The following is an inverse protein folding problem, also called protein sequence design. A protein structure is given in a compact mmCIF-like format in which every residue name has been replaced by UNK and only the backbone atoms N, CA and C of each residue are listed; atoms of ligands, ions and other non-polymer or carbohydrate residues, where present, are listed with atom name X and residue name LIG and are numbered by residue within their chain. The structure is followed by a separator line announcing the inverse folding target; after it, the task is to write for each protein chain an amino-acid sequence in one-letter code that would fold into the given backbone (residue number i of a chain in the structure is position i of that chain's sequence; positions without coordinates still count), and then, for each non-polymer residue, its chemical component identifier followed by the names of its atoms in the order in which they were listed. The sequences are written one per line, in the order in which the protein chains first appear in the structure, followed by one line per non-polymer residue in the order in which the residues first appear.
data_IF_072234306994
#
_entry.id   IF_072234306994
#
_cell.length_a   1.000
_cell.length_b   1.000
_cell.length_c   1.000
_cell.angle_alpha   90.00
_cell.angle_beta   90.00
_cell.angle_gamma   90.00
#
_symmetry.space_group_name_H-M   'P 1'
#
loop_
_entity.id
_entity.type
_entity.pdbx_description
1 polymer ?
#
# COMPACT_ATOMS: atom_id res chain seq x y z
N UNK A 1 12.89 -21.00 16.10
CA UNK A 1 13.58 -20.46 14.52
C UNK A 1 13.82 -18.81 14.51
N UNK A 2 14.46 -17.70 13.95
CA UNK A 2 14.47 -16.73 13.88
C UNK A 2 13.29 -16.08 12.76
N UNK A 3 12.14 -15.13 13.21
CA UNK A 3 11.46 -14.43 12.28
C UNK A 3 11.80 -13.49 11.67
N UNK A 4 12.10 -13.26 10.43
CA UNK A 4 12.68 -12.49 9.57
C UNK A 4 12.10 -10.70 9.68
N UNK A 5 12.96 -9.97 9.78
CA UNK A 5 12.18 -8.85 10.53
C UNK A 5 11.47 -8.22 9.60
N UNK A 6 10.25 -8.25 8.79
CA UNK A 6 9.90 -7.64 8.39
C UNK A 6 9.86 -5.99 8.33
N UNK A 7 10.69 -5.25 7.33
CA UNK A 7 11.09 -3.99 7.54
C UNK A 7 9.85 -2.74 7.08
N UNK A 8 8.63 -3.27 7.48
CA UNK A 8 7.59 -2.69 6.48
C UNK A 8 6.66 -2.77 8.11
N UNK A 9 6.62 -1.25 8.61
CA UNK A 9 5.67 -0.96 9.66
C UNK A 9 4.32 -1.70 9.17
N UNK A 10 4.12 -3.05 9.70
CA UNK A 10 2.70 -4.02 9.53
C UNK A 10 1.66 -2.29 9.76
N UNK A 11 0.73 -2.22 8.82
CA UNK A 11 -0.38 -1.00 9.16
C UNK A 11 -1.01 -1.58 9.97
N UNK A 12 -1.16 -1.03 10.71
CA UNK A 12 -2.33 -1.31 12.41
C UNK A 12 -3.71 -0.98 11.99
N UNK A 13 -4.68 -1.79 12.29
CA UNK A 13 -5.78 -1.80 12.37
C UNK A 13 -6.33 -1.09 13.87
N UNK A 14 -7.71 -0.40 13.64
CA UNK A 14 -8.26 -0.12 14.69
C UNK A 14 -9.52 -0.84 15.23
N UNK A 15 -9.95 -2.11 14.48
CA UNK A 15 -11.20 -2.86 14.28
C UNK A 15 -11.96 -2.88 15.82
N UNK A 16 -10.98 -3.05 16.88
CA UNK A 16 -11.40 -2.92 18.02
C UNK A 16 -12.37 -1.88 18.57
N UNK A 17 -11.67 -0.58 18.37
CA UNK A 17 -12.59 0.24 18.59
C UNK A 17 -13.61 0.93 17.91
N UNK A 18 -13.25 0.67 16.42
CA UNK A 18 -14.74 1.06 15.53
C UNK A 18 -16.01 -0.58 16.05
N UNK A 19 -15.36 -1.51 16.26
CA UNK A 19 -16.30 -2.91 16.49
C UNK A 19 -17.47 -2.15 17.77
N UNK A 20 -16.62 -1.41 18.62
CA UNK A 20 -17.11 -0.92 20.30
C UNK A 20 -18.02 0.03 19.74
N UNK A 21 -17.85 1.07 19.24
CA UNK A 21 -18.22 2.25 18.79
C UNK A 21 -19.47 2.25 17.72
N UNK A 22 -19.53 1.22 17.09
CA UNK A 22 -20.84 0.10 16.29
C UNK A 22 -21.63 -0.29 17.17
N UNK A 23 -21.14 -0.73 18.30
CA UNK A 23 -22.27 -1.49 19.53
C UNK A 23 -22.26 -2.90 19.30
N UNK A 24 -21.36 -3.41 18.00
CA UNK A 24 -20.73 -5.11 17.91
C UNK A 24 -20.17 -5.17 19.22
N UNK A 25 -19.87 -6.75 18.86
CA UNK A 25 -19.22 -7.46 19.80
C UNK A 25 -18.45 -8.24 19.08
N UNK A 26 -16.81 -8.69 19.54
CA UNK A 26 -15.64 -9.42 18.77
C UNK A 26 -16.55 -10.90 18.68
N UNK A 27 -17.21 -11.40 18.90
CA UNK A 27 -18.44 -12.19 19.04
C UNK A 27 -19.21 -12.62 17.72
N UNK A 28 -19.71 -11.24 17.85
CA UNK A 28 -20.92 -11.32 16.65
C UNK A 28 -20.17 -11.37 14.98
N UNK A 29 -18.94 -9.90 15.45
CA UNK A 29 -17.61 -10.43 13.90
C UNK A 29 -17.17 -11.76 13.74
N UNK A 30 -16.70 -12.33 14.55
CA UNK A 30 -16.55 -13.62 14.07
C UNK A 30 -17.25 -14.55 13.72
N UNK A 31 -18.56 -14.28 14.17
CA UNK A 31 -19.54 -15.77 13.83
C UNK A 31 -20.20 -15.15 12.51
N UNK A 32 -20.17 -13.93 11.49
CA UNK A 32 -20.52 -13.26 10.79
C UNK A 32 -19.58 -13.21 9.58
N UNK A 33 -18.32 -13.36 10.45
CA UNK A 33 -17.51 -13.61 8.78
C UNK A 33 -16.91 -15.12 8.92
N UNK A 34 -17.41 -16.34 9.56
CA UNK A 34 -17.07 -17.46 9.70
C UNK A 34 -15.98 -17.63 10.14
N UNK A 35 -15.13 -16.72 10.95
CA UNK A 35 -13.61 -17.00 11.35
C UNK A 35 -13.92 -17.30 13.06
N UNK A 36 -12.73 -18.04 13.59
CA UNK A 36 -12.29 -18.00 14.78
C UNK A 36 -12.29 -16.79 15.81
N UNK A 37 -13.06 -17.06 16.61
CA UNK A 37 -12.64 -15.99 18.01
C UNK A 37 -11.08 -15.66 18.25
N UNK A 38 -10.54 -16.04 17.79
CA UNK A 38 -8.61 -15.73 18.40
C UNK A 38 -8.65 -15.29 17.39
N UNK A 39 -8.74 -15.37 16.09
CA UNK A 39 -8.48 -14.38 14.90
C UNK A 39 -8.70 -12.79 15.39
N UNK A 40 -10.59 -13.10 15.79
CA UNK A 40 -11.03 -11.88 15.36
C UNK A 40 -9.90 -10.79 16.89
N UNK A 41 -9.80 -11.54 18.33
CA UNK A 41 -8.65 -11.63 19.26
C UNK A 41 -7.36 -10.95 18.85
N UNK A 42 -6.98 -11.44 17.74
CA UNK A 42 -5.48 -11.29 17.38
C UNK A 42 -5.36 -10.21 16.66
N UNK A 43 -6.88 -9.80 15.40
CA UNK A 43 -6.72 -8.63 15.12
C UNK A 43 -7.05 -7.53 15.54
N UNK A 44 -7.84 -7.29 17.22
CA UNK A 44 -7.92 -6.46 18.20
C UNK A 44 -6.67 -6.13 18.71
N UNK A 45 -5.96 -6.99 18.82
CA UNK A 45 -4.48 -6.55 19.54
C UNK A 45 -3.26 -6.44 18.25
N UNK A 46 -3.45 -6.57 17.08
CA UNK A 46 -2.55 -6.36 15.95
C UNK A 46 -1.57 -7.29 16.04
N UNK A 47 -1.94 -8.56 16.32
CA UNK A 47 -0.91 -9.57 16.20
C UNK A 47 -0.84 -9.85 14.78
N UNK A 48 -1.93 -9.95 14.29
CA UNK A 48 -2.53 -10.45 12.90
C UNK A 48 -3.22 -9.76 12.24
N UNK A 49 -3.02 -8.83 11.19
CA UNK A 49 -3.78 -8.19 10.40
C UNK A 49 -4.88 -9.11 9.64
N UNK A 50 -5.89 -8.71 9.46
CA UNK A 50 -7.13 -9.35 8.31
C UNK A 50 -6.49 -9.32 7.29
N UNK A 51 -6.99 -10.31 6.23
CA UNK A 51 -6.90 -10.48 4.73
C UNK A 51 -7.62 -8.72 4.06
N UNK A 52 -7.66 -8.43 2.81
CA UNK A 52 -8.53 -7.61 2.50
C UNK A 52 -10.18 -7.61 2.42
N UNK A 53 -10.27 -8.74 2.10
CA UNK A 53 -11.86 -9.29 1.55
C UNK A 53 -11.66 -9.32 3.45
N UNK A 54 -11.58 -9.80 4.25
CA UNK A 54 -11.59 -10.07 5.85
C UNK A 54 -12.29 -8.42 6.04
N UNK A 55 -11.31 -7.37 6.00
CA UNK A 55 -11.25 -6.41 6.08
C UNK A 55 -12.94 -5.39 5.44
N UNK A 56 -12.78 -5.81 4.63
CA UNK A 56 -14.34 -5.32 3.40
C UNK A 56 -15.87 -5.64 4.19
N UNK A 57 -15.40 -6.98 4.44
CA UNK A 57 -16.77 -7.71 5.10
C UNK A 57 -16.77 -7.52 6.36
N UNK A 58 -15.90 -6.45 7.36
CA UNK A 58 -15.98 -6.25 8.63
C UNK A 58 -16.68 -4.95 8.40
N UNK A 59 -15.97 -3.68 7.45
CA UNK A 59 -16.51 -2.69 6.84
C UNK A 59 -18.21 -2.81 6.30
N UNK A 60 -18.72 -3.76 5.70
CA UNK A 60 -20.18 -4.09 5.52
C UNK A 60 -20.89 -4.54 6.58
N UNK A 61 -20.36 -5.36 8.01
CA UNK A 61 -20.66 -5.44 8.54
C UNK A 61 -21.51 -4.10 9.75
N UNK A 62 -20.28 -3.08 9.80
CA UNK A 62 -19.88 -2.24 10.37
C UNK A 62 -20.60 -0.95 10.03
N UNK A 63 -21.11 -1.36 8.84
CA UNK A 63 -21.33 0.38 8.27
C UNK A 63 -20.51 0.67 8.02
N UNK A 64 -19.16 0.71 7.84
CA UNK A 64 -18.13 1.59 7.58
C UNK A 64 -17.03 1.34 6.63
N UNK A 65 -16.29 2.51 6.35
CA UNK A 65 -15.42 2.64 5.38
C UNK A 65 -13.76 2.04 5.61
N UNK A 66 -13.12 1.50 4.83
CA UNK A 66 -12.46 0.57 5.02
C UNK A 66 -11.45 1.00 5.89
N UNK A 67 -11.35 2.45 5.32
CA UNK A 67 -10.16 3.81 5.79
C UNK A 67 -10.57 3.69 7.75
N UNK A 68 -11.56 3.53 7.55
CA UNK A 68 -11.95 3.74 9.38
C UNK A 68 -11.92 2.81 10.28
N UNK A 69 -11.51 1.43 9.71
CA UNK A 69 -10.99 0.49 10.20
C UNK A 69 -9.38 0.41 10.43
N UNK A 70 -9.00 1.57 9.61
CA UNK A 70 -6.76 1.26 9.82
C UNK A 70 -6.74 2.61 10.55
N UNK A 71 -5.46 2.38 11.08
CA UNK A 71 -4.94 3.65 11.64
C UNK A 71 -4.17 4.26 10.80
N UNK A 72 -4.30 5.61 10.78
CA UNK A 72 -3.63 7.00 10.02
C UNK A 72 -2.32 6.74 9.99
N UNK A 73 -1.53 6.63 8.71
CA UNK A 73 -0.40 5.73 8.66
C UNK A 73 0.97 7.54 8.56
N UNK A 74 0.48 8.61 8.68
CA UNK A 74 1.04 9.46 9.24
C UNK A 74 2.16 9.98 8.29
N UNK A 75 1.63 9.72 6.66
CA UNK A 75 2.15 10.06 5.78
C UNK A 75 2.05 11.27 5.57
N UNK A 76 2.98 12.71 5.59
CA UNK A 76 2.95 13.79 4.98
C UNK A 76 3.01 14.14 3.60
N UNK A 77 2.18 15.08 2.93
CA UNK A 77 2.59 15.68 1.36
C UNK A 77 3.65 16.32 1.31
N UNK A 78 4.14 15.80 0.87
CA UNK A 78 5.62 16.08 0.59
C UNK A 78 5.64 17.01 -1.07
N UNK A 79 4.93 16.95 -1.90
CA UNK A 79 4.52 17.11 -3.07
C UNK A 79 5.33 16.34 -4.01
N UNK A 80 6.39 15.15 -3.46
CA UNK A 80 7.21 14.27 -4.32
C UNK A 80 6.14 14.00 -5.56
N UNK A 81 5.16 13.74 -5.45
CA UNK A 81 4.35 13.38 -6.76
C UNK A 81 4.30 14.29 -7.88
N UNK A 82 4.25 15.62 -7.68
CA UNK A 82 3.77 16.84 -8.63
C UNK A 82 5.41 17.29 -8.58
N UNK A 83 6.63 16.96 -8.02
CA UNK A 83 7.81 17.35 -8.70
C UNK A 83 8.09 16.16 -9.34
N UNK A 84 7.45 14.69 -9.18
CA UNK A 84 8.32 14.17 -10.12
C UNK A 84 7.39 14.00 -11.75
N UNK A 85 6.21 14.46 -11.48
CA UNK A 85 5.22 14.69 -12.65
C UNK A 85 5.95 15.49 -13.32
N UNK A 86 6.06 16.79 -13.08
CA UNK A 86 7.26 18.04 -13.29
C UNK A 86 8.10 17.45 -14.00
N UNK A 87 9.24 16.40 -13.44
CA UNK A 87 10.37 15.91 -13.81
C UNK A 87 10.26 14.94 -15.28
N UNK A 88 8.99 14.40 -14.96
CA UNK A 88 9.07 13.50 -16.37
C UNK A 88 8.65 14.33 -17.54
N UNK A 89 7.60 14.86 -17.64
CA UNK A 89 7.58 16.25 -18.69
C UNK A 89 8.58 16.62 -18.82
N UNK A 90 9.79 17.30 -18.28
CA UNK A 90 11.06 17.58 -18.68
C UNK A 90 11.96 16.34 -19.43
N UNK A 91 12.20 15.40 -18.60
CA UNK A 91 12.70 14.22 -19.34
C UNK A 91 12.24 14.12 -20.56
N UNK A 92 11.26 13.86 -20.96
CA UNK A 92 9.92 13.79 -22.16
C UNK A 92 10.16 14.81 -23.55
N UNK A 93 10.05 16.44 -22.95
CA UNK A 93 10.09 17.01 -23.80
C UNK A 93 11.47 17.77 -24.18
N UNK A 94 12.42 17.64 -23.34
CA UNK A 94 13.56 18.40 -22.76
C UNK A 94 14.64 17.03 -24.40
N UNK A 95 14.60 16.12 -23.06
CA UNK A 95 16.08 15.08 -23.01
C UNK A 95 15.50 14.26 -24.43
N UNK A 96 13.97 13.74 -24.99
CA UNK A 96 13.36 13.16 -25.82
C UNK A 96 13.41 11.94 -25.17
N UNK A 97 13.18 11.61 -24.00
CA UNK A 97 13.30 10.32 -23.50
C UNK A 97 12.04 9.78 -23.82
N UNK A 98 11.07 8.71 -24.48
CA UNK A 98 10.00 8.27 -24.66
C UNK A 98 9.76 7.41 -23.08
N UNK A 99 8.56 7.44 -23.11
CA UNK A 99 7.81 6.58 -22.07
C UNK A 99 8.06 5.18 -22.08
N UNK A 100 7.98 4.34 -23.27
CA UNK A 100 8.48 3.00 -23.50
C UNK A 100 9.23 2.82 -24.42
N UNK A 101 10.20 1.46 -24.58
CA UNK A 101 10.56 1.07 -25.49
C UNK A 101 10.76 -0.28 -25.37
N UNK A 102 11.24 -1.22 -27.28
CA UNK A 102 10.86 -2.46 -27.19
C UNK A 102 12.03 -2.67 -26.71
N UNK A 103 11.83 -3.87 -25.74
CA UNK A 103 13.20 -5.21 -25.36
C UNK A 103 12.20 -6.69 -25.85
N UNK A 104 12.98 -7.37 -26.23
CA UNK A 104 12.90 -8.70 -26.58
C UNK A 104 13.03 -9.78 -25.29
N UNK A 105 11.76 -10.16 -25.08
CA UNK A 105 11.34 -10.81 -24.00
C UNK A 105 11.85 -12.72 -24.41
N UNK A 106 13.18 -12.94 -23.64
CA UNK A 106 13.54 -14.15 -24.36
C UNK A 106 11.99 -15.31 -23.37
N UNK A 107 11.23 -15.34 -22.48
CA UNK A 107 10.43 -16.33 -22.56
C UNK A 107 9.41 -16.39 -23.09
N UNK A 108 9.09 -15.75 -23.74
CA UNK A 108 7.97 -14.83 -24.57
C UNK A 108 8.55 -15.08 -26.20
N UNK A 109 9.80 -15.23 -26.62
CA UNK A 109 10.02 -15.33 -27.72
C UNK A 109 9.97 -14.04 -28.75
N UNK A 110 9.42 -12.53 -28.42
CA UNK A 110 9.42 -11.73 -28.66
C UNK A 110 9.52 -10.53 -27.97
N UNK A 111 9.87 -9.15 -29.21
CA UNK A 111 9.51 -7.94 -28.62
C UNK A 111 8.60 -7.74 -27.69
N UNK A 112 8.10 -7.00 -27.11
CA UNK A 112 7.39 -6.32 -25.74
C UNK A 112 7.70 -4.91 -25.36
N UNK A 113 6.80 -3.91 -25.49
CA UNK A 113 6.92 -2.85 -24.81
C UNK A 113 7.29 -2.82 -23.58
N UNK A 114 8.20 -2.26 -22.95
CA UNK A 114 8.30 -1.70 -21.72
C UNK A 114 8.54 -0.60 -21.12
N UNK A 115 8.43 0.04 -19.98
CA UNK A 115 8.62 1.30 -19.48
C UNK A 115 10.34 1.48 -19.61
N UNK A 116 10.77 2.59 -20.01
CA UNK A 116 11.89 2.57 -20.64
C UNK A 116 13.22 2.89 -18.77
N UNK A 117 14.06 2.17 -19.20
CA UNK A 117 14.68 1.50 -18.04
C UNK A 117 15.20 3.08 -17.65
N UNK A 118 15.91 3.86 -18.31
CA UNK A 118 16.99 5.30 -18.73
C UNK A 118 16.13 6.38 -17.80
N UNK A 119 14.35 6.40 -17.71
CA UNK A 119 13.53 7.09 -17.49
C UNK A 119 13.19 6.84 -16.66
N UNK A 120 12.85 5.89 -15.86
CA UNK A 120 12.97 5.37 -14.74
C UNK A 120 13.98 5.53 -13.81
N UNK A 121 14.97 4.98 -14.53
CA UNK A 121 16.32 5.55 -13.58
C UNK A 121 16.32 7.14 -12.87
N UNK A 122 16.23 7.89 -13.97
CA UNK A 122 16.51 9.80 -13.35
C UNK A 122 15.36 9.86 -12.75
N UNK A 123 14.18 9.36 -12.65
CA UNK A 123 13.01 9.47 -12.22
C UNK A 123 13.20 9.25 -10.46
N UNK A 124 13.87 8.17 -10.46
CA UNK A 124 14.39 7.25 -8.88
C UNK A 124 14.75 8.26 -8.17
N UNK A 125 16.39 8.48 -9.50
CA UNK A 125 17.34 9.31 -9.07
C UNK A 125 17.08 10.78 -8.06
N UNK A 126 16.35 11.34 -8.84
CA UNK A 126 15.77 13.04 -8.46
C UNK A 126 14.70 12.69 -7.38
N UNK A 127 13.90 10.92 -7.13
CA UNK A 127 12.83 11.35 -5.70
C UNK A 127 13.54 10.59 -4.77
N UNK A 128 15.14 10.11 -5.02
CA UNK A 128 15.98 10.15 -3.81
C UNK A 128 16.41 11.02 -3.22
N UNK A 129 17.21 11.87 -4.45
CA UNK A 129 17.72 12.95 -4.05
C UNK A 129 17.10 14.32 -3.13
N UNK A 130 15.12 13.86 -3.46
CA UNK A 130 14.86 15.29 -3.04
C UNK A 130 14.34 15.00 -1.61
N UNK A 131 14.21 13.60 -0.56
CA UNK A 131 14.37 12.93 0.28
C UNK A 131 15.84 12.95 0.98
N UNK A 132 16.85 13.35 0.43
CA UNK A 132 18.17 13.63 1.11
C UNK A 132 17.93 15.06 1.65
N UNK A 133 17.45 15.51 0.68
CA UNK A 133 17.84 17.17 0.61
C UNK A 133 16.28 18.05 2.05
N UNK A 134 15.62 17.00 1.96
CA UNK A 134 14.37 17.13 2.56
C UNK A 134 14.38 16.77 4.81
N UNK A 135 15.68 16.51 5.14
CA UNK A 135 15.84 15.83 6.50
C UNK A 135 16.51 16.57 7.41
#
# INVERSE_FOLDING_TARGET
MPRRKNFGGIQKNKIKEVTKVAGASQRLVALMLDVNYTTVSSWNSNTTQPSEENLDQIGELLQRDNRDLLEPQGRVDTGLAKALESELKRLHKEENIPYEIEKFDEKKGMNVKVNNPDLVKKLREFADNRKNKGG
#
